data_IF_420435791212
#
_entry.id   IF_420435791212
#
_cell.length_a   1.000
_cell.length_b   1.000
_cell.length_c   1.000
_cell.angle_alpha   90.00
_cell.angle_beta   90.00
_cell.angle_gamma   90.00
#
_symmetry.space_group_name_H-M   'P 1'
#
loop_
_entity.id
_entity.type
_entity.pdbx_description
1 polymer ?
#
# COMPACT_ATOMS: atom_id res chain seq x y z
N UNK A 1 -44.01 -26.08 -46.05
CA UNK A 1 -42.76 -26.24 -45.83
C UNK A 1 -42.52 -25.15 -44.42
N UNK A 2 -42.06 -25.22 -43.53
CA UNK A 2 -42.43 -24.53 -42.53
C UNK A 2 -40.91 -24.07 -41.81
N UNK A 3 -39.71 -23.13 -42.27
CA UNK A 3 -38.68 -23.07 -41.82
C UNK A 3 -38.50 -22.40 -40.80
N UNK A 4 -37.48 -23.40 -39.84
CA UNK A 4 -37.20 -23.31 -38.40
C UNK A 4 -35.42 -22.58 -38.48
N UNK A 5 -35.63 -21.26 -38.41
CA UNK A 5 -35.12 -20.56 -37.60
C UNK A 5 -34.31 -20.65 -36.37
N UNK A 6 -32.90 -21.28 -36.27
CA UNK A 6 -31.93 -21.62 -35.29
C UNK A 6 -30.95 -20.90 -35.29
N UNK A 7 -31.40 -19.87 -33.84
CA UNK A 7 -30.79 -19.14 -33.21
C UNK A 7 -29.75 -19.69 -32.30
N UNK A 8 -28.48 -19.25 -32.92
CA UNK A 8 -27.35 -19.57 -32.83
C UNK A 8 -27.18 -18.49 -31.64
N UNK A 9 -27.29 -18.91 -30.17
CA UNK A 9 -26.57 -17.80 -28.82
C UNK A 9 -25.38 -18.08 -28.99
N UNK A 10 -24.49 -17.23 -29.06
CA UNK A 10 -23.12 -16.97 -28.95
C UNK A 10 -23.01 -16.50 -27.62
N UNK A 11 -22.78 -17.00 -26.63
CA UNK A 11 -22.08 -16.88 -25.24
C UNK A 11 -20.86 -16.63 -25.77
N UNK A 12 -20.34 -15.17 -25.50
CA UNK A 12 -19.42 -14.50 -25.04
C UNK A 12 -18.82 -15.18 -23.69
N UNK A 13 -18.31 -15.97 -23.38
CA UNK A 13 -17.73 -16.10 -22.47
C UNK A 13 -16.68 -15.30 -22.11
N UNK A 14 -17.03 -14.56 -21.03
CA UNK A 14 -15.88 -13.49 -20.61
C UNK A 14 -15.03 -14.39 -19.98
N UNK A 15 -14.00 -14.55 -20.53
CA UNK A 15 -12.46 -15.10 -20.37
C UNK A 15 -11.73 -14.10 -19.50
N UNK A 16 -12.44 -14.40 -17.94
CA UNK A 16 -11.89 -13.83 -16.82
C UNK A 16 -10.48 -14.53 -17.06
N UNK A 17 -9.60 -12.51 -17.37
CA UNK A 17 -8.08 -12.86 -17.62
C UNK A 17 -7.38 -13.35 -16.41
N UNK A 18 -6.53 -13.71 -16.22
CA UNK A 18 -5.81 -13.90 -15.04
C UNK A 18 -5.56 -13.03 -15.13
N UNK A 19 -5.18 -12.12 -13.55
CA UNK A 19 -4.88 -11.10 -12.52
C UNK A 19 -2.86 -11.54 -13.34
N UNK A 20 -2.37 -10.14 -13.08
CA UNK A 20 -1.71 -9.97 -13.38
C UNK A 20 -0.32 -9.10 -11.75
N UNK A 21 0.56 -9.64 -11.45
CA UNK A 21 1.01 -9.52 -10.27
C UNK A 21 2.84 -8.69 -10.27
N UNK A 22 2.80 -7.71 -10.00
CA UNK A 22 4.25 -6.84 -10.24
C UNK A 22 5.01 -6.92 -8.73
N UNK A 23 6.03 -7.36 -8.41
CA UNK A 23 6.89 -7.80 -7.45
C UNK A 23 8.32 -6.99 -7.96
N UNK A 24 8.46 -6.06 -6.79
CA UNK A 24 9.83 -6.16 -6.25
C UNK A 24 10.94 -7.01 -6.05
N UNK A 25 12.23 -7.11 -7.01
CA UNK A 25 12.87 -8.40 -6.38
C UNK A 25 14.69 -7.90 -6.54
N UNK A 26 15.40 -8.34 -5.70
CA UNK A 26 16.87 -8.24 -6.17
C UNK A 26 17.25 -8.58 -7.67
N UNK A 27 18.51 -7.69 -7.35
CA UNK A 27 19.07 -6.57 -7.15
C UNK A 27 18.29 -5.23 -7.74
N UNK A 28 17.66 -5.38 -9.11
CA UNK A 28 16.87 -4.12 -9.28
C UNK A 28 15.92 -4.34 -10.48
N UNK A 29 15.07 -5.26 -10.26
CA UNK A 29 13.87 -5.97 -11.34
C UNK A 29 12.84 -5.84 -10.61
N UNK A 30 11.68 -5.96 -11.19
CA UNK A 30 9.90 -5.52 -10.90
C UNK A 30 10.07 -7.16 -11.58
N UNK A 31 9.02 -8.05 -10.93
CA UNK A 31 8.80 -9.06 -11.70
C UNK A 31 7.40 -9.24 -11.92
N UNK A 32 7.20 -9.15 -13.34
CA UNK A 32 5.67 -9.71 -13.81
C UNK A 32 4.99 -10.95 -13.94
N UNK A 33 4.47 -11.26 -12.96
CA UNK A 33 3.80 -12.92 -12.43
C UNK A 33 1.98 -13.37 -12.76
N UNK A 34 2.07 -14.60 -14.03
CA UNK A 34 0.83 -14.39 -14.14
C UNK A 34 0.03 -15.45 -13.28
N UNK A 35 -1.14 -14.44 -12.42
CA UNK A 35 -1.87 -14.66 -10.99
C UNK A 35 -1.74 -16.21 -11.55
N UNK A 36 -2.68 -17.18 -12.63
CA UNK A 36 -2.87 -18.37 -13.27
C UNK A 36 -2.08 -19.50 -12.61
N UNK A 37 -0.97 -19.14 -13.28
CA UNK A 37 0.11 -20.04 -13.46
C UNK A 37 1.21 -19.80 -12.07
N UNK A 38 1.26 -18.58 -11.45
CA UNK A 38 2.13 -17.99 -10.70
C UNK A 38 3.65 -18.20 -11.01
N UNK A 39 4.01 -18.14 -12.62
CA UNK A 39 4.91 -17.95 -13.52
C UNK A 39 5.22 -16.46 -13.69
N UNK A 40 6.58 -16.63 -13.60
CA UNK A 40 7.56 -15.30 -13.52
C UNK A 40 7.07 -14.95 -15.47
N UNK A 41 6.34 -14.29 -15.94
CA UNK A 41 6.50 -14.01 -17.13
C UNK A 41 7.39 -12.64 -17.82
N UNK A 42 7.43 -12.07 -17.41
CA UNK A 42 8.04 -10.89 -17.55
C UNK A 42 9.25 -10.29 -16.79
N UNK A 43 10.31 -9.86 -17.03
CA UNK A 43 11.22 -9.12 -15.68
C UNK A 43 12.08 -7.90 -16.18
N UNK A 44 11.37 -6.57 -15.48
CA UNK A 44 11.33 -5.09 -15.96
C UNK A 44 12.71 -4.47 -15.32
N UNK A 45 13.76 -4.23 -15.85
CA UNK A 45 15.37 -4.21 -15.38
C UNK A 45 14.87 -2.60 -14.90
N UNK A 46 15.06 -2.27 -13.51
CA UNK A 46 15.74 -0.62 -13.13
C UNK A 46 16.36 -0.72 -13.25
N UNK A 47 16.45 1.06 -13.67
CA UNK A 47 17.39 2.12 -14.35
C UNK A 47 17.95 2.40 -12.65
N UNK A 48 17.80 2.54 -12.07
CA UNK A 48 18.12 3.52 -10.61
C UNK A 48 17.69 2.39 -9.31
N UNK A 49 18.17 1.54 -9.53
CA UNK A 49 18.52 0.26 -8.51
C UNK A 49 17.19 -0.50 -8.03
N UNK A 50 17.64 -1.13 -6.52
CA UNK A 50 16.62 -1.81 -5.82
C UNK A 50 15.41 -1.51 -5.76
N UNK A 51 13.70 -1.88 -5.85
CA UNK A 51 12.50 -1.57 -6.18
C UNK A 51 12.09 -1.48 -4.60
N UNK A 52 11.95 -0.37 -3.48
CA UNK A 52 11.46 -0.25 -2.39
C UNK A 52 10.11 -0.26 -2.37
N UNK A 53 9.48 0.46 -3.17
CA UNK A 53 8.09 0.65 -2.97
C UNK A 53 7.40 0.45 -4.69
N UNK A 54 6.25 0.16 -4.65
CA UNK A 54 5.42 0.40 -6.00
C UNK A 54 4.42 0.80 -5.22
N UNK A 55 4.01 1.81 -6.11
CA UNK A 55 2.28 2.20 -6.31
C UNK A 55 2.12 2.88 -7.57
N UNK A 56 0.35 2.11 -7.67
CA UNK A 56 -0.02 1.82 -8.93
C UNK A 56 -1.00 3.45 -9.11
N UNK A 57 -1.12 3.90 -10.37
CA UNK A 57 -2.13 5.14 -10.63
C UNK A 57 -3.00 4.72 -10.05
N UNK A 58 -4.23 6.16 -10.05
CA UNK A 58 -5.61 6.06 -10.00
C UNK A 58 -6.11 5.03 -11.33
N UNK A 59 -5.70 5.39 -12.53
CA UNK A 59 -6.14 4.67 -13.43
C UNK A 59 -5.64 3.01 -14.07
N UNK A 60 -4.81 2.88 -13.09
CA UNK A 60 -4.15 1.59 -13.06
C UNK A 60 -3.14 1.07 -14.59
N UNK A 61 -2.78 2.09 -15.25
CA UNK A 61 -2.24 2.12 -16.11
C UNK A 61 -0.57 1.82 -15.98
N UNK A 62 -0.57 3.23 -14.57
CA UNK A 62 1.42 3.33 -14.22
C UNK A 62 1.49 2.73 -12.71
N UNK A 63 3.22 2.37 -12.91
CA UNK A 63 3.19 1.81 -11.52
C UNK A 63 4.65 2.78 -11.49
N UNK A 64 4.25 3.47 -10.12
CA UNK A 64 5.56 4.28 -9.74
C UNK A 64 6.52 3.86 -8.99
N UNK A 65 7.59 3.68 -8.99
CA UNK A 65 8.59 2.73 -8.49
C UNK A 65 9.65 3.71 -7.81
N UNK A 66 9.97 3.98 -6.35
CA UNK A 66 10.80 4.38 -5.56
C UNK A 66 11.88 3.21 -5.62
N UNK A 67 13.42 3.04 -5.47
CA UNK A 67 14.86 2.67 -5.48
C UNK A 67 15.38 3.20 -4.25
N UNK A 68 15.99 2.26 -3.84
CA UNK A 68 16.68 2.34 -2.82
C UNK A 68 17.96 2.81 -3.03
N UNK A 69 18.82 2.31 -4.26
CA UNK A 69 20.48 2.28 -4.54
C UNK A 69 20.57 3.69 -4.41
N UNK A 70 20.29 4.43 -5.35
CA UNK A 70 20.42 5.99 -5.52
C UNK A 70 19.17 6.69 -5.82
N UNK A 71 18.33 6.26 -4.35
CA UNK A 71 16.85 7.31 -4.23
C UNK A 71 16.33 7.52 -5.37
N UNK A 72 16.07 7.04 -6.52
CA UNK A 72 15.67 7.44 -7.34
C UNK A 72 14.24 6.95 -7.82
N UNK A 73 13.60 7.23 -8.97
CA UNK A 73 12.33 7.21 -8.79
C UNK A 73 12.18 6.80 -10.70
N UNK A 74 11.45 5.94 -10.88
CA UNK A 74 10.88 5.12 -12.38
C UNK A 74 9.44 5.16 -12.37
N UNK A 75 9.01 4.75 -14.05
CA UNK A 75 7.54 5.43 -14.04
C UNK A 75 8.01 3.86 -15.17
N UNK A 76 6.38 3.05 -14.75
CA UNK A 76 6.24 1.84 -15.35
C UNK A 76 5.08 1.75 -16.07
N UNK A 77 4.95 1.51 -17.40
CA UNK A 77 3.83 1.34 -18.01
C UNK A 77 2.84 0.13 -17.70
N UNK A 78 1.92 -0.19 -17.47
CA UNK A 78 1.50 -1.85 -16.57
C UNK A 78 1.36 -2.57 -18.39
N UNK A 79 0.72 -1.89 -19.26
CA UNK A 79 0.43 -2.51 -20.48
C UNK A 79 1.76 -3.48 -21.50
N UNK A 80 2.71 -2.50 -21.66
CA UNK A 80 4.02 -2.80 -22.28
C UNK A 80 4.88 -3.03 -21.43
N UNK A 81 5.01 -2.99 -20.12
CA UNK A 81 5.97 -3.55 -18.57
C UNK A 81 7.35 -2.95 -19.12
N UNK A 82 7.11 -1.69 -19.23
CA UNK A 82 8.58 -1.07 -19.98
C UNK A 82 8.36 0.29 -19.19
N UNK A 83 10.22 0.71 -18.58
CA UNK A 83 9.94 1.69 -17.90
C UNK A 83 10.01 2.78 -18.56
N UNK A 84 9.10 4.10 -18.35
CA UNK A 84 8.81 4.91 -19.14
C UNK A 84 9.43 6.69 -19.29
N UNK A 85 9.80 6.52 -17.75
CA UNK A 85 10.20 7.55 -16.83
C UNK A 85 11.35 7.31 -16.22
N UNK A 86 12.49 7.69 -15.86
CA UNK A 86 13.53 7.20 -14.30
C UNK A 86 14.46 8.78 -14.54
N UNK A 87 14.63 9.13 -13.06
CA UNK A 87 14.97 9.97 -12.90
C UNK A 87 15.78 9.57 -11.26
N UNK A 88 17.30 10.45 -10.75
CA UNK A 88 17.95 10.47 -9.29
C UNK A 88 17.82 11.96 -9.66
N UNK A 89 17.60 12.13 -7.72
CA UNK A 89 17.50 14.42 -7.40
C UNK A 89 18.91 14.08 -7.36
N UNK A 90 20.15 13.11 -7.48
CA UNK A 90 21.25 13.50 -6.83
C UNK A 90 22.35 14.19 -7.72
N UNK A 91 23.58 14.37 -7.53
CA UNK A 91 24.35 15.59 -7.87
C UNK A 91 25.34 15.49 -7.44
N UNK A 92 27.01 15.86 -7.85
CA UNK A 92 28.06 15.78 -7.13
C UNK A 92 28.70 15.75 -6.00
N UNK A 93 27.15 16.93 -5.20
CA UNK A 93 27.24 16.94 -3.86
C UNK A 93 26.17 16.91 -2.92
N UNK A 94 25.09 16.54 -3.77
CA UNK A 94 23.75 16.99 -3.11
C UNK A 94 23.54 15.24 -3.51
N UNK A 95 22.35 14.33 -2.33
CA UNK A 95 22.05 13.02 -2.35
C UNK A 95 20.88 13.41 -1.50
N UNK A 96 19.63 13.09 -2.18
CA UNK A 96 18.49 13.20 -1.94
C UNK A 96 17.81 12.24 -1.63
N UNK A 97 17.20 12.00 -0.51
CA UNK A 97 16.75 10.39 0.20
C UNK A 97 15.27 10.77 -0.17
N UNK A 98 14.44 10.40 -0.91
CA UNK A 98 13.07 10.15 -1.16
C UNK A 98 12.26 9.42 -0.60
N UNK A 99 11.27 9.72 0.57
CA UNK A 99 10.41 8.41 1.44
C UNK A 99 9.34 8.57 0.79
N UNK A 100 9.30 7.69 -0.70
CA UNK A 100 7.79 7.30 -0.80
C UNK A 100 7.76 8.33 -1.60
N UNK A 101 5.87 8.09 -2.09
CA UNK A 101 5.43 9.81 -2.73
C UNK A 101 4.11 9.07 -3.00
N UNK A 102 3.31 10.13 -3.41
CA UNK A 102 2.09 9.84 -3.86
C UNK A 102 1.81 10.89 -5.08
N UNK A 103 1.54 10.54 -6.42
CA UNK A 103 1.41 10.90 -7.81
C UNK A 103 0.33 11.63 -7.62
N UNK A 104 0.15 13.23 -8.32
CA UNK A 104 -1.30 13.40 -8.29
C UNK A 104 -2.13 12.78 -9.13
N UNK A 105 -3.50 13.15 -9.13
CA UNK A 105 -4.66 12.48 -9.91
C UNK A 105 -4.17 12.02 -11.75
N UNK A 106 -3.27 13.43 -11.87
CA UNK A 106 -2.92 13.27 -13.55
C UNK A 106 -1.47 12.27 -13.63
N UNK A 107 -0.71 12.36 -12.75
CA UNK A 107 0.18 11.76 -13.43
C UNK A 107 1.79 12.74 -13.58
N UNK A 108 1.27 14.36 -13.13
CA UNK A 108 1.92 15.56 -13.60
C UNK A 108 3.11 15.82 -11.95
N UNK A 109 3.01 15.25 -11.21
CA UNK A 109 3.82 15.78 -10.16
C UNK A 109 3.80 15.17 -8.82
N UNK A 110 4.58 14.47 -8.55
CA UNK A 110 4.77 13.94 -7.00
C UNK A 110 5.22 14.13 -5.81
N UNK A 111 4.10 14.07 -5.01
CA UNK A 111 4.50 14.66 -3.49
C UNK A 111 4.93 14.05 -2.70
N UNK A 112 6.03 14.34 -2.15
CA UNK A 112 6.77 13.31 -1.19
C UNK A 112 7.23 14.56 -0.14
N UNK A 113 8.37 13.06 1.14
CA UNK A 113 9.51 14.10 1.84
C UNK A 113 10.64 13.42 1.11
N UNK A 114 11.41 14.31 1.44
CA UNK A 114 12.80 14.36 0.95
C UNK A 114 14.11 14.55 1.97
N UNK A 115 14.89 13.95 2.02
CA UNK A 115 16.16 14.59 3.26
C UNK A 115 17.18 15.02 2.44
N UNK A 116 17.73 16.12 2.44
CA UNK A 116 19.25 16.48 1.43
C UNK A 116 20.50 16.13 2.34
N UNK A 117 21.27 15.09 1.82
CA UNK A 117 22.18 15.03 2.27
C UNK A 117 23.44 15.71 1.40
N UNK A 118 24.43 16.95 1.94
CA UNK A 118 25.66 17.18 1.33
C UNK A 118 26.60 16.82 1.43
N UNK A 119 27.22 16.40 0.62
CA UNK A 119 29.10 16.24 0.88
C UNK A 119 30.06 17.42 1.06
N UNK A 120 30.38 17.01 1.74
CA UNK A 120 31.49 18.57 1.86
C UNK A 120 33.17 17.73 2.08
N UNK A 121 34.18 18.29 2.13
CA UNK A 121 35.24 17.93 1.92
C UNK A 121 35.49 16.81 2.95
N UNK A 122 35.51 16.81 4.04
CA UNK A 122 35.65 16.40 5.19
C UNK A 122 34.23 14.96 5.62
N UNK A 123 33.41 15.70 5.75
CA UNK A 123 32.28 15.03 6.08
C UNK A 123 30.79 14.99 5.33
N UNK A 124 29.71 14.66 5.80
CA UNK A 124 28.36 14.81 5.24
C UNK A 124 27.86 15.50 6.23
N UNK A 125 26.74 16.51 5.59
CA UNK A 125 25.76 17.26 6.87
C UNK A 125 24.34 16.43 5.92
N UNK A 126 23.47 16.23 6.79
CA UNK A 126 21.88 15.31 6.79
C UNK A 126 20.94 17.02 7.15
N UNK A 127 20.28 17.35 6.10
CA UNK A 127 19.29 17.85 6.66
C UNK A 127 18.21 17.32 6.94
N UNK A 128 17.09 18.72 7.45
CA UNK A 128 15.94 18.14 8.27
C UNK A 128 14.64 17.51 6.83
N UNK A 129 14.20 16.64 7.21
CA UNK A 129 13.15 16.14 5.98
C UNK A 129 12.30 17.55 5.79
N UNK A 130 12.13 17.43 4.73
CA UNK A 130 10.96 18.63 3.53
C UNK A 130 10.09 17.39 2.89
N UNK A 131 8.79 18.25 3.26
CA UNK A 131 7.96 18.15 2.01
C UNK A 131 8.23 18.62 0.38
N UNK A 132 7.90 17.90 -0.74
CA UNK A 132 8.85 18.37 -1.62
C UNK A 132 7.74 18.16 -2.81
N UNK A 133 7.58 18.83 -3.95
CA UNK A 133 6.88 18.66 -5.15
C UNK A 133 8.08 18.33 -6.04
N UNK A 134 7.87 16.98 -6.85
CA UNK A 134 9.23 16.78 -7.89
C UNK A 134 7.64 17.19 -9.01
N UNK A 135 8.56 17.78 -10.26
CA UNK A 135 7.66 17.76 -11.62
C UNK A 135 8.23 16.58 -11.94
N UNK A 136 7.62 15.72 -12.14
CA UNK A 136 7.42 14.07 -13.24
C UNK A 136 8.13 14.57 -14.99
N UNK A 137 8.04 15.53 -15.52
CA UNK A 137 7.70 15.33 -16.77
C UNK A 137 9.06 16.39 -16.56
N UNK A 138 9.70 17.32 -15.90
CA UNK A 138 10.77 18.04 -15.87
C UNK A 138 11.93 17.42 -14.90
N UNK A 139 11.61 16.28 -14.41
CA UNK A 139 12.38 15.43 -13.51
C UNK A 139 13.12 16.14 -12.18
N UNK A 140 12.72 17.02 -11.88
CA UNK A 140 13.17 18.15 -11.06
C UNK A 140 12.36 18.55 -9.22
N UNK A 141 12.88 18.78 -8.55
CA UNK A 141 12.18 19.42 -7.33
C UNK A 141 11.61 20.69 -8.04
N UNK A 142 10.32 21.06 -6.97
CA UNK A 142 10.12 22.24 -8.05
C UNK A 142 9.29 23.09 -6.29
N UNK A 143 9.20 22.52 -5.20
CA UNK A 143 9.06 23.14 -4.30
C UNK A 143 9.65 22.25 -3.16
N UNK A 144 9.99 22.83 -2.18
CA UNK A 144 9.84 22.58 -0.61
C UNK A 144 9.50 23.14 0.34
N UNK A 145 8.99 22.30 1.49
CA UNK A 145 8.72 23.02 2.62
C UNK A 145 9.01 21.97 3.95
N UNK A 146 9.92 23.07 4.99
CA UNK A 146 9.89 22.61 6.18
C UNK A 146 8.97 21.54 6.64
N UNK A 147 9.31 20.25 6.75
CA UNK A 147 8.29 19.10 7.80
C UNK A 147 8.17 20.15 9.05
N UNK A 148 6.81 20.38 9.33
CA UNK A 148 6.15 20.67 10.71
C UNK A 148 7.08 19.60 11.77
N UNK A 149 7.81 20.19 12.87
CA UNK A 149 8.15 19.75 14.02
C UNK A 149 7.37 18.58 14.87
N UNK A 150 6.80 17.57 14.43
CA UNK A 150 5.82 16.70 14.94
C UNK A 150 6.41 15.97 16.29
N UNK A 151 6.06 16.88 17.41
CA UNK A 151 7.08 16.96 18.56
C UNK A 151 6.69 15.42 19.03
N UNK A 152 7.80 14.35 18.50
CA UNK A 152 7.61 13.09 18.74
C UNK A 152 8.41 12.62 18.00
N UNK A 153 9.24 11.46 18.03
CA UNK A 153 10.05 10.54 17.47
C UNK A 153 9.45 9.86 15.98
N UNK A 154 9.56 10.07 15.19
CA UNK A 154 8.98 10.12 13.85
C UNK A 154 9.25 9.07 13.81
N UNK A 155 7.78 7.97 14.06
CA UNK A 155 7.59 7.10 14.32
C UNK A 155 8.06 6.21 12.69
N UNK A 156 8.70 5.22 13.02
CA UNK A 156 9.12 4.35 11.42
C UNK A 156 7.91 3.56 11.36
N UNK A 157 6.22 4.10 11.46
CA UNK A 157 5.38 3.92 11.48
C UNK A 157 5.18 3.58 9.87
N UNK A 158 5.06 4.45 8.77
CA UNK A 158 5.12 3.98 7.62
C UNK A 158 5.21 2.82 7.34
N UNK A 159 3.81 2.18 7.30
CA UNK A 159 4.00 0.69 6.24
C UNK A 159 4.82 0.86 5.12
N UNK A 160 5.51 -0.23 4.82
CA UNK A 160 6.64 -0.54 3.39
C UNK A 160 5.86 0.25 2.03
N UNK A 161 5.51 1.90 2.09
CA UNK A 161 4.06 1.92 0.64
C UNK A 161 3.99 3.62 0.97
N UNK A 162 5.22 4.42 0.37
CA UNK A 162 5.09 5.83 0.60
C UNK A 162 5.25 6.05 1.64
N UNK A 163 5.91 7.71 1.35
CA UNK A 163 5.69 8.79 2.44
C UNK A 163 4.30 9.45 2.77
N UNK A 164 3.93 8.61 3.37
CA UNK A 164 2.72 9.61 4.55
C UNK A 164 1.49 10.38 3.57
N UNK A 165 1.83 10.45 2.53
CA UNK A 165 0.16 11.28 1.75
C UNK A 165 -0.49 10.31 1.24
N UNK A 166 -1.80 10.80 1.33
CA UNK A 166 -3.18 10.56 0.36
C UNK A 166 -3.30 11.47 -0.31
N UNK A 167 -3.41 11.73 -1.43
CA UNK A 167 -4.15 12.65 -2.33
C UNK A 167 -5.67 12.56 -2.49
N UNK A 168 -6.21 14.12 -2.56
CA UNK A 168 -7.89 13.97 -2.61
C UNK A 168 -7.70 13.96 -4.35
N UNK A 169 -8.91 12.89 -4.60
CA UNK A 169 -9.37 12.87 -6.11
C UNK A 169 -9.49 14.12 -6.90
N UNK A 170 -9.53 15.17 -6.55
CA UNK A 170 -9.83 16.07 -7.15
C UNK A 170 -8.17 16.89 -7.42
N UNK A 171 -6.88 16.61 -6.73
CA UNK A 171 -5.70 16.94 -6.47
C UNK A 171 -5.56 18.07 -5.79
N UNK A 172 -6.57 18.60 -5.16
CA UNK A 172 -5.98 19.65 -4.35
C UNK A 172 -5.91 19.83 -2.93
N UNK A 173 -5.80 18.48 -2.56
CA UNK A 173 -5.46 18.88 -0.72
C UNK A 173 -4.38 17.14 -0.53
N UNK A 174 -3.87 17.07 0.23
CA UNK A 174 -3.21 15.64 0.40
C UNK A 174 -3.36 15.95 2.00
N UNK A 175 -3.71 14.12 2.64
CA UNK A 175 -3.88 13.96 3.90
C UNK A 175 -2.96 13.47 4.46
N UNK A 176 -2.27 13.62 5.53
CA UNK A 176 -1.29 12.79 6.48
C UNK A 176 -1.88 12.34 7.69
N UNK A 177 -2.00 11.23 7.76
CA UNK A 177 -2.43 10.41 8.54
C UNK A 177 -1.53 9.79 9.68
N UNK A 178 -2.04 10.56 11.15
CA UNK A 178 -1.25 10.14 12.11
C UNK A 178 -2.20 9.69 13.52
N UNK A 179 -1.83 11.21 14.66
CA UNK A 179 -2.91 10.68 15.38
C UNK A 179 -3.48 11.41 15.51
N UNK A 180 -3.62 12.26 14.37
CA UNK A 180 -4.99 12.99 13.92
C UNK A 180 -4.52 13.23 12.12
N UNK A 181 -5.53 13.49 11.28
CA UNK A 181 -5.71 13.65 10.06
C UNK A 181 -5.08 14.98 9.70
N UNK A 182 -3.86 15.62 9.10
CA UNK A 182 -3.38 16.67 8.68
C UNK A 182 -4.08 17.02 6.97
N UNK A 183 -5.10 17.66 7.23
CA UNK A 183 -5.29 18.14 5.76
C UNK A 183 -4.38 19.61 5.53
N UNK A 184 -3.10 19.12 4.20
CA UNK A 184 -3.09 20.03 3.72
C UNK A 184 -3.37 20.39 2.02
N UNK A 185 -2.69 21.38 1.96
CA UNK A 185 -2.92 22.09 0.28
C UNK A 185 -1.82 21.71 -0.74
N UNK A 186 -2.37 20.99 -1.78
CA UNK A 186 -1.53 19.99 -2.54
C UNK A 186 -0.40 21.01 -2.99
N UNK A 187 -0.47 22.63 -3.51
CA UNK A 187 -0.18 23.22 -4.19
C UNK A 187 1.11 23.82 -3.46
N UNK A 188 0.83 23.87 -2.22
CA UNK A 188 2.11 25.16 -0.76
C UNK A 188 2.31 24.36 0.25
N UNK A 189 1.53 23.10 0.28
CA UNK A 189 1.49 22.17 2.04
C UNK A 189 1.12 22.78 2.80
N UNK A 190 0.36 24.29 3.17
CA UNK A 190 -0.23 24.80 3.65
C UNK A 190 -0.97 24.10 4.33
N UNK A 191 -0.86 24.04 5.59
CA UNK A 191 -2.13 23.32 6.87
C UNK A 191 -3.85 24.05 6.58
N UNK A 192 -4.80 23.44 5.84
CA UNK A 192 -5.83 23.44 5.56
C UNK A 192 -6.96 23.43 6.96
N UNK A 193 -6.18 22.15 7.68
CA UNK A 193 -7.50 21.43 8.06
C UNK A 193 -6.93 20.45 9.22
N UNK A 194 -7.44 20.26 10.72
CA UNK A 194 -6.99 18.97 11.34
C UNK A 194 -8.11 18.55 11.30
N UNK A 195 -8.25 17.09 11.55
CA UNK A 195 -9.40 16.03 11.83
C UNK A 195 -8.89 15.24 12.80
N UNK A 196 -9.44 15.35 14.01
CA UNK A 196 -9.42 14.62 15.10
C UNK A 196 -9.86 13.09 14.75
N UNK A 197 -9.08 11.95 15.45
CA UNK A 197 -9.55 10.60 15.58
C UNK A 197 -10.60 10.74 16.56
N UNK A 198 -11.93 10.58 16.65
CA UNK A 198 -12.59 10.32 17.61
C UNK A 198 -13.45 9.11 16.50
N UNK A 199 -13.80 8.05 17.76
CA UNK A 199 -14.96 7.11 17.65
C UNK A 199 -16.38 8.05 18.14
N UNK A 200 -17.54 7.75 16.91
CA UNK A 200 -18.58 8.14 17.54
C UNK A 200 -19.44 7.46 18.61
N UNK A 201 -19.88 8.00 19.34
CA UNK A 201 -20.79 7.88 20.67
C UNK A 201 -20.01 7.98 21.68
N UNK A 202 -19.47 8.63 22.14
CA UNK A 202 -18.55 9.63 23.21
C UNK A 202 -17.78 8.42 24.12
N UNK A 203 -17.13 7.48 23.72
CA UNK A 203 -16.41 7.08 24.08
C UNK A 203 -14.90 7.89 24.69
N UNK A 204 -14.47 7.67 25.86
CA UNK A 204 -13.75 8.25 26.38
C UNK A 204 -12.46 8.18 25.58
N UNK A 205 -11.84 9.68 25.31
CA UNK A 205 -10.58 9.81 24.75
C UNK A 205 -9.15 9.44 25.06
N UNK A 206 -9.50 7.61 24.05
CA UNK A 206 -8.36 6.84 24.35
C UNK A 206 -7.36 7.41 22.82
N UNK A 207 -6.35 6.52 23.04
CA UNK A 207 -5.35 5.71 21.49
C UNK A 207 -6.23 5.58 20.45
N UNK A 208 -6.69 6.67 19.55
CA UNK A 208 -6.87 5.48 18.37
C UNK A 208 -6.14 5.31 17.33
N UNK A 209 -5.48 4.58 16.69
CA UNK A 209 -4.32 4.20 15.48
C UNK A 209 -4.89 3.81 14.85
N UNK A 210 -4.36 4.31 13.44
CA UNK A 210 -5.01 3.33 12.19
C UNK A 210 -3.73 2.51 11.47
N UNK A 211 -4.36 1.06 11.18
CA UNK A 211 -3.82 0.21 10.41
C UNK A 211 -2.59 1.00 9.19
N UNK A 212 -2.08 0.54 8.84
CA UNK A 212 -0.94 0.40 7.49
C UNK A 212 -2.59 0.51 6.49
N UNK A 213 -2.06 1.37 5.30
CA UNK A 213 -2.27 1.28 4.05
C UNK A 213 -2.56 0.20 2.89
N UNK A 214 -3.67 -0.30 2.37
CA UNK A 214 -3.43 -1.48 1.30
C UNK A 214 -4.18 -0.57 0.37
N UNK A 215 -3.70 -0.44 -1.15
CA UNK A 215 -4.49 -0.28 -2.23
C UNK A 215 -5.65 -0.72 -1.81
N UNK A 216 -6.45 0.07 -1.48
CA UNK A 216 -8.22 -0.02 -2.03
C UNK A 216 -8.79 -0.16 -3.79
N UNK A 217 -8.55 -1.29 -4.27
CA UNK A 217 -8.52 -1.21 -5.51
C UNK A 217 -10.23 -1.18 -5.96
N UNK A 218 -10.91 -1.83 -4.93
CA UNK A 218 -12.38 -1.91 -4.91
C UNK A 218 -13.17 -1.29 -3.88
N UNK A 219 -12.65 0.36 -3.30
CA UNK A 219 -13.43 1.43 -2.78
C UNK A 219 -12.40 2.44 -3.21
N UNK A 220 -12.60 2.88 -4.55
CA UNK A 220 -11.85 4.41 -5.01
C UNK A 220 -12.55 5.98 -4.09
N UNK A 221 -11.62 6.35 -4.15
CA UNK A 221 -11.84 7.90 -3.44
C UNK A 221 -12.49 7.53 -2.04
N UNK A 222 -11.96 6.39 -1.37
CA UNK A 222 -12.01 5.97 -0.18
C UNK A 222 -10.27 5.71 0.65
N UNK A 223 -10.36 5.86 1.92
CA UNK A 223 -8.71 5.53 2.14
C UNK A 223 -9.98 4.39 3.35
N UNK A 224 -9.44 2.92 2.84
CA UNK A 224 -9.88 2.00 4.34
C UNK A 224 -8.94 1.52 4.66
N UNK A 225 -8.86 0.90 6.18
CA UNK A 225 -7.83 0.79 7.32
C UNK A 225 -8.41 -0.10 8.63
N UNK A 226 -7.91 -1.08 9.21
CA UNK A 226 -8.18 -1.14 10.36
C UNK A 226 -8.13 -0.63 11.07
N UNK A 227 -8.91 0.20 12.65
CA UNK A 227 -8.33 0.95 13.65
C UNK A 227 -8.18 0.04 14.63
N UNK A 228 -7.26 0.66 16.08
CA UNK A 228 -7.53 0.14 16.73
C UNK A 228 -7.57 1.22 17.81
N UNK A 229 -8.50 0.94 18.69
CA UNK A 229 -8.88 1.86 19.91
C UNK A 229 -8.84 0.78 21.52
N UNK A 230 -7.95 1.94 22.23
CA UNK A 230 -7.65 1.34 23.54
C UNK A 230 -7.89 2.40 24.36
N UNK A 231 -9.07 1.65 25.12
CA UNK A 231 -9.75 2.62 25.92
C UNK A 231 -8.58 3.40 27.05
N UNK A 232 -8.55 4.11 27.91
CA UNK A 232 -7.40 4.55 28.80
C UNK A 232 -7.67 4.09 30.16
N UNK A 233 -8.65 3.68 30.53
CA UNK A 233 -9.64 3.32 32.28
C UNK A 233 -9.25 2.25 32.01
N UNK A 234 -9.79 1.18 31.35
CA UNK A 234 -10.07 -0.39 31.51
C UNK A 234 -9.24 -1.27 30.78
N UNK A 235 -7.93 0.24 29.77
CA UNK A 235 -7.35 -1.03 28.43
C UNK A 235 -7.36 -2.10 27.97
N UNK A 236 -9.08 -1.89 27.85
CA UNK A 236 -9.67 -2.54 26.96
C UNK A 236 -9.32 -1.94 25.34
N UNK A 237 -8.79 -3.17 24.27
CA UNK A 237 -8.48 -2.95 22.93
C UNK A 237 -9.57 -3.50 22.20
N UNK A 238 -10.08 -2.52 20.86
CA UNK A 238 -10.81 -2.87 20.09
C UNK A 238 -10.37 -2.32 18.48
N UNK A 239 -10.95 -3.49 17.74
CA UNK A 239 -10.12 -2.98 16.40
C UNK A 239 -11.63 -2.98 15.74
N UNK A 240 -11.69 -2.36 14.33
CA UNK A 240 -12.54 -1.92 13.37
C UNK A 240 -12.09 -1.81 12.07
N UNK A 241 -13.10 -1.12 11.40
CA UNK A 241 -12.75 -0.81 10.35
C UNK A 241 -13.05 0.49 10.30
N UNK A 242 -12.12 1.46 9.75
CA UNK A 242 -12.25 2.82 9.33
C UNK A 242 -12.48 3.45 8.13
N UNK A 243 -13.03 3.91 7.51
CA UNK A 243 -13.10 4.57 6.06
C UNK A 243 -13.24 5.96 6.18
N UNK A 244 -12.24 6.51 5.64
CA UNK A 244 -12.01 8.05 5.60
C UNK A 244 -12.65 8.26 4.19
N UNK A 245 -13.43 8.79 3.65
CA UNK A 245 -13.57 9.62 2.17
C UNK A 245 -12.52 11.05 2.18
N UNK A 246 -12.10 10.91 1.19
CA UNK A 246 -11.17 11.73 0.53
C UNK A 246 -11.87 12.81 0.05
N UNK A 247 -13.14 12.80 -0.32
CA UNK A 247 -13.75 14.00 -0.85
C UNK A 247 -14.82 14.72 0.18
N UNK A 248 -15.32 14.02 1.14
CA UNK A 248 -15.92 14.89 2.40
C UNK A 248 -15.29 15.01 3.21
N UNK A 249 -14.40 14.30 3.98
CA UNK A 249 -13.45 14.07 4.70
C UNK A 249 -13.63 13.91 6.09
N UNK A 250 -14.64 12.52 5.81
CA UNK A 250 -15.23 12.39 7.04
C UNK A 250 -14.93 10.44 7.38
N UNK A 251 -14.97 10.43 8.85
CA UNK A 251 -14.27 8.95 8.85
C UNK A 251 -15.74 8.24 9.14
N UNK A 252 -15.65 6.83 8.96
CA UNK A 252 -17.07 5.97 9.54
C UNK A 252 -16.41 5.03 10.17
N UNK A 253 -16.26 4.91 11.22
CA UNK A 253 -15.75 3.49 12.43
C UNK A 253 -16.90 2.76 12.46
N UNK A 254 -16.00 1.13 12.17
CA UNK A 254 -17.31 0.45 12.29
C UNK A 254 -16.10 -0.82 13.22
N UNK A 255 -16.28 -0.90 14.78
CA UNK A 255 -16.23 -1.59 15.37
C UNK A 255 -16.65 -3.35 14.98
N UNK A 256 -15.51 -4.12 15.17
CA UNK A 256 -15.92 -5.11 15.13
C UNK A 256 -15.75 -6.12 16.32
N UNK A 257 -14.58 -6.23 17.82
CA UNK A 257 -14.34 -6.68 18.32
C UNK A 257 -13.13 -6.89 19.72
N UNK A 258 -12.88 -7.45 20.08
CA UNK A 258 -11.12 -6.90 20.76
C UNK A 258 -9.98 -7.18 19.80
N UNK A 259 -8.86 -6.18 19.94
CA UNK A 259 -8.18 -6.13 18.71
C UNK A 259 -7.02 -6.92 19.51
N UNK A 260 -6.10 -8.35 18.38
CA UNK A 260 -5.28 -8.78 18.68
C UNK A 260 -3.74 -7.45 19.31
N UNK A 261 -3.11 -8.14 19.47
CA UNK A 261 -1.53 -7.60 20.13
C UNK A 261 -1.30 -6.58 18.72
N UNK A 262 -0.89 -7.69 17.55
CA UNK A 262 -0.78 -6.88 16.15
C UNK A 262 -1.25 -7.23 14.95
N UNK A 263 -2.04 -6.24 14.34
CA UNK A 263 -2.56 -6.71 12.93
C UNK A 263 -2.02 -5.78 11.74
N UNK A 264 -1.98 -6.77 10.56
CA UNK A 264 -1.17 -5.99 8.89
C UNK A 264 -2.62 -5.08 8.91
N UNK A 265 -2.22 -5.37 7.62
CA UNK A 265 -2.90 -3.73 6.53
C UNK A 265 -4.41 -4.87 5.78
N UNK A 266 -5.61 -4.10 5.88
CA UNK A 266 -6.85 -4.85 5.45
C UNK A 266 -6.67 -5.31 3.78
N UNK A 267 -6.96 -6.36 3.69
CA UNK A 267 -6.95 -6.33 1.78
C UNK A 267 -8.56 -6.76 2.09
N UNK A 268 -9.07 -5.98 0.95
CA UNK A 268 -11.06 -5.92 0.32
C UNK A 268 -11.11 -6.69 -0.99
N UNK A 269 -11.71 -7.70 -0.83
CA UNK A 269 -12.59 -8.41 -2.00
C UNK A 269 -13.04 -8.00 -2.98
N UNK A 270 -12.72 -7.78 -4.09
CA UNK A 270 -13.28 -7.38 -5.63
C UNK A 270 -15.05 -7.20 -5.53
N UNK A 271 -15.00 -7.77 -4.56
CA UNK A 271 -17.26 -7.72 -4.37
C UNK A 271 -17.18 -7.48 -3.14
N UNK A 272 -16.51 -6.86 -2.25
CA UNK A 272 -16.78 -5.97 -1.12
C UNK A 272 -17.15 -6.87 -0.09
N UNK A 273 -17.12 -8.32 -0.05
CA UNK A 273 -18.10 -8.72 1.13
C UNK A 273 -16.73 -9.28 2.22
N UNK A 274 -16.13 -9.44 1.94
CA UNK A 274 -14.65 -10.28 2.58
C UNK A 274 -13.63 -9.17 3.05
N UNK A 275 -13.18 -9.11 3.76
CA UNK A 275 -11.76 -8.21 4.42
C UNK A 275 -11.31 -9.27 4.86
N UNK A 276 -9.51 -9.28 4.35
CA UNK A 276 -8.37 -10.29 4.95
C UNK A 276 -7.45 -9.61 5.48
N UNK A 277 -7.21 -9.84 6.93
CA UNK A 277 -5.55 -9.07 7.71
C UNK A 277 -5.20 -10.55 7.88
N UNK A 278 -3.21 -10.27 8.64
CA UNK A 278 -3.39 -11.24 9.03
C UNK A 278 -2.51 -10.63 10.54
N UNK A 279 -2.49 -11.38 11.70
CA UNK A 279 -2.42 -10.86 12.98
C UNK A 279 -1.19 -11.80 13.22
N UNK A 280 -0.83 -11.23 14.21
CA UNK A 280 0.63 -11.53 15.30
C UNK A 280 0.83 -11.90 16.87
N UNK A 281 1.25 -12.49 17.45
CA UNK A 281 0.97 -12.86 19.13
C UNK A 281 2.48 -13.42 19.20
N UNK A 282 2.68 -13.08 20.35
CA UNK A 282 4.22 -13.81 21.31
C UNK A 282 5.25 -13.22 20.58
N UNK A 283 6.32 -13.57 21.22
CA UNK A 283 7.61 -13.39 20.79
C UNK A 283 8.33 -14.12 20.48
N UNK A 284 9.25 -14.28 19.82
CA UNK A 284 10.57 -15.44 19.87
C UNK A 284 9.61 -16.67 19.27
N UNK A 285 10.30 -17.79 19.54
CA UNK A 285 9.82 -19.46 19.64
C UNK A 285 8.50 -19.41 19.90
N UNK A 286 7.80 -18.39 20.38
CA UNK A 286 6.34 -18.18 20.84
C UNK A 286 5.43 -17.26 19.87
N UNK A 287 6.07 -17.21 19.07
CA UNK A 287 5.64 -16.47 17.66
C UNK A 287 4.20 -17.45 17.58
N UNK A 288 3.07 -16.48 17.30
CA UNK A 288 1.97 -17.36 16.37
C UNK A 288 1.81 -16.21 15.59
N UNK A 289 1.20 -16.28 14.61
CA UNK A 289 0.77 -15.67 13.27
C UNK A 289 -0.64 -16.56 12.87
N UNK A 290 -1.11 -15.41 12.45
CA UNK A 290 -2.96 -16.47 11.84
C UNK A 290 -3.33 -15.00 10.74
N UNK A 291 -4.06 -15.85 9.84
CA UNK A 291 -4.99 -15.36 8.66
C UNK A 291 -6.33 -15.12 9.88
N UNK A 292 -7.23 -13.38 9.45
CA UNK A 292 -8.21 -13.48 9.77
C UNK A 292 -9.21 -13.12 8.85
N UNK A 293 -10.39 -13.31 8.54
CA UNK A 293 -11.08 -13.33 7.58
C UNK A 293 -12.12 -12.64 8.48
N UNK A 294 -12.70 -11.50 7.41
CA UNK A 294 -14.04 -10.34 8.00
C UNK A 294 -14.52 -10.29 6.77
N UNK A 295 -16.22 -10.89 7.53
CA UNK A 295 -17.68 -10.27 6.55
C UNK A 295 -18.04 -8.64 6.79
N UNK A 296 -17.46 -8.44 5.68
CA UNK A 296 -17.46 -6.81 5.91
C UNK A 296 -19.19 -6.42 5.62
N UNK A 297 -20.23 -7.77 5.39
CA UNK A 297 -21.89 -6.82 5.19
C UNK A 297 -22.26 -7.07 6.53
N UNK A 298 -21.72 -8.41 7.20
CA UNK A 298 -22.29 -8.30 8.98
C UNK A 298 -21.51 -7.66 9.86
N UNK A 299 -20.16 -6.82 9.56
CA UNK A 299 -19.10 -6.82 10.33
C UNK A 299 -18.85 -7.67 11.78
N UNK A 300 -18.31 -8.68 10.95
CA UNK A 300 -17.92 -9.71 12.31
C UNK A 300 -16.86 -10.56 11.97
N UNK A 301 -16.03 -10.66 12.71
CA UNK A 301 -14.58 -11.46 12.59
C UNK A 301 -15.77 -12.91 11.70
N UNK A 302 -15.37 -13.87 10.90
CA UNK A 302 -16.28 -14.61 10.28
C UNK A 302 -15.31 -16.10 10.48
N UNK A 303 -13.42 -15.59 10.29
CA UNK A 303 -12.85 -16.99 10.37
C UNK A 303 -11.36 -16.64 10.59
N UNK A 304 -10.70 -17.55 11.22
CA UNK A 304 -9.08 -17.62 12.06
C UNK A 304 -8.62 -18.64 11.52
N UNK A 305 -7.29 -18.46 10.90
CA UNK A 305 -6.91 -19.84 10.91
C UNK A 305 -4.98 -19.62 11.36
N UNK A 306 -4.38 -20.41 12.15
CA UNK A 306 -3.19 -19.99 12.58
C UNK A 306 -2.36 -20.39 10.77
N UNK A 307 -1.20 -19.83 11.51
CA UNK A 307 -0.34 -20.21 9.93
C UNK A 307 1.31 -20.00 10.48
N UNK A 308 2.11 -20.33 9.80
CA UNK A 308 3.65 -20.73 9.88
C UNK A 308 4.33 -18.97 9.93
N UNK A 309 4.61 -18.50 11.32
CA UNK A 309 4.85 -16.95 10.89
C UNK A 309 6.85 -17.11 10.17
N UNK A 310 6.50 -16.03 9.16
CA UNK A 310 8.04 -15.96 8.86
C UNK A 310 8.83 -14.70 9.57
N UNK A 311 10.29 -14.32 9.49
CA UNK A 311 10.63 -13.24 10.18
C UNK A 311 9.80 -11.77 9.45
N UNK A 312 10.67 -11.99 7.84
CA UNK A 312 9.87 -11.23 7.33
C UNK A 312 8.95 -11.77 6.24
N UNK A 313 8.10 -10.83 6.24
CA UNK A 313 6.72 -11.42 5.07
C UNK A 313 5.50 -9.93 4.90
N UNK A 314 5.12 -10.04 3.96
CA UNK A 314 4.02 -9.30 3.60
C UNK A 314 3.16 -9.90 2.80
N UNK A 315 1.56 -9.06 3.26
CA UNK A 315 0.45 -10.15 2.69
C UNK A 315 -0.21 -9.48 1.75
N UNK A 316 -1.07 -10.22 0.38
CA UNK A 316 -1.81 -9.99 -0.34
C UNK A 316 -2.79 -10.73 -0.69
N UNK A 317 -3.61 -10.10 -1.29
CA UNK A 317 -4.80 -11.01 -2.24
C UNK A 317 -5.23 -10.98 -3.22
N UNK A 318 -5.45 -12.25 -3.83
CA UNK A 318 -5.67 -12.52 -5.45
C UNK A 318 -6.66 -11.57 -6.24
N UNK A 319 -6.41 -11.13 -7.52
CA UNK A 319 -7.21 -9.90 -8.07
C UNK A 319 -8.47 -10.56 -8.40
N UNK A 320 -8.86 -11.59 -8.14
CA UNK A 320 -10.13 -11.97 -7.87
C UNK A 320 -10.80 -12.43 -6.20
N UNK A 321 -10.12 -12.05 -5.53
CA UNK A 321 -10.40 -12.26 -3.86
C UNK A 321 -10.19 -13.88 -3.56
N UNK A 322 -10.42 -14.77 -4.20
CA UNK A 322 -10.44 -15.95 -3.80
C UNK A 322 -8.71 -16.94 -2.95
N UNK A 323 -7.94 -16.09 -3.34
CA UNK A 323 -6.01 -16.63 -2.89
C UNK A 323 -5.76 -15.27 -1.75
N UNK A 324 -4.96 -16.15 -0.85
CA UNK A 324 -3.90 -14.95 -0.08
C UNK A 324 -2.63 -15.31 0.11
N UNK A 325 -1.66 -14.35 -0.78
CA UNK A 325 -0.77 -14.68 -0.33
C UNK A 325 0.44 -14.24 0.95
N UNK A 326 0.91 -15.17 0.96
CA UNK A 326 2.78 -14.82 1.69
C UNK A 326 3.64 -14.59 0.90
N UNK A 327 4.11 -13.57 0.96
CA UNK A 327 5.38 -13.05 0.13
C UNK A 327 6.52 -12.00 0.92
N UNK A 328 7.82 -11.37 0.59
CA UNK A 328 8.46 -10.61 0.81
C UNK A 328 10.07 -11.21 1.67
N UNK A 329 9.75 -12.22 1.58
CA UNK A 329 10.97 -13.07 2.11
C UNK A 329 11.56 -13.87 1.56
N UNK A 330 12.77 -14.11 0.78
CA UNK A 330 13.35 -15.11 -0.38
C UNK A 330 12.57 -14.97 -1.73
N UNK A 331 12.14 -16.22 -2.06
CA UNK A 331 12.26 -16.73 -3.72
C UNK A 331 10.77 -17.39 -4.07
N UNK A 332 10.07 -17.33 -2.21
CA UNK A 332 8.86 -18.05 -2.69
C UNK A 332 7.64 -16.97 -2.26
N UNK A 333 6.66 -17.54 -3.33
CA UNK A 333 5.00 -16.72 -2.51
C UNK A 333 4.21 -17.74 -2.12
N UNK A 334 3.19 -18.28 -1.02
CA UNK A 334 2.62 -19.26 -0.85
C UNK A 334 1.23 -18.48 -0.66
N UNK A 335 0.77 -19.74 -1.72
CA UNK A 335 -0.72 -19.24 -2.02
C UNK A 335 -1.65 -20.32 -1.21
N UNK A 336 -2.68 -19.75 -0.61
CA UNK A 336 -3.39 -20.01 0.07
C UNK A 336 -4.93 -19.71 -0.19
N UNK A 337 -5.79 -20.85 -0.04
CA UNK A 337 -7.33 -20.57 0.01
C UNK A 337 -7.86 -19.56 0.56
N UNK A 338 -8.39 -18.66 -0.29
CA UNK A 338 -9.14 -17.54 0.81
C UNK A 338 -10.19 -17.84 1.44
N UNK A 339 -10.91 -19.22 1.49
CA UNK A 339 -12.16 -19.89 2.14
C UNK A 339 -11.58 -20.74 3.46
N UNK A 340 -10.84 -21.65 2.92
CA UNK A 340 -9.91 -22.51 3.74
C UNK A 340 -8.87 -22.18 4.86
N UNK A 341 -7.83 -21.30 4.06
CA UNK A 341 -6.76 -20.90 4.37
C UNK A 341 -5.80 -22.04 4.65
N UNK A 342 -6.00 -22.80 3.41
CA UNK A 342 -5.19 -24.05 3.38
C UNK A 342 -4.16 -23.40 2.26
N UNK A 343 -2.51 -23.67 3.03
CA UNK A 343 -1.87 -23.49 2.01
C UNK A 343 -2.24 -24.59 0.65
N UNK A 344 -2.40 -24.37 -0.85
CA UNK A 344 -3.07 -24.54 -2.40
C UNK A 344 -1.43 -25.03 -2.79
N UNK A 345 -0.72 -23.96 -3.01
CA UNK A 345 0.78 -23.84 -3.62
C UNK A 345 1.74 -23.10 -3.50
N UNK A 346 2.99 -23.14 -3.81
CA UNK A 346 4.14 -22.20 -3.44
C UNK A 346 5.06 -21.77 -4.68
N UNK A 347 4.46 -20.90 -4.83
CA UNK A 347 5.34 -20.08 -6.11
C UNK A 347 6.64 -20.23 -6.09
N UNK A 348 7.79 -20.36 -6.71
CA UNK A 348 9.55 -20.39 -6.59
C UNK A 348 9.78 -19.45 -7.89
N UNK A 349 10.24 -18.12 -7.74
CA UNK A 349 10.18 -17.38 -8.47
C UNK A 349 11.35 -16.82 -9.14
N UNK A 350 12.41 -17.81 -8.20
CA UNK A 350 13.65 -17.90 -8.75
C UNK A 350 14.65 -16.27 -8.32
N UNK A 351 14.06 -15.53 -7.49
CA UNK A 351 14.41 -14.13 -7.15
C UNK A 351 14.08 -14.00 -5.91
N UNK A 352 15.10 -12.58 -5.60
CA UNK A 352 15.15 -13.03 -3.98
C UNK A 352 13.90 -11.25 -3.86
N UNK A 353 12.62 -11.47 -3.15
CA UNK A 353 12.02 -10.60 -3.24
C UNK A 353 12.24 -9.29 -2.48
N UNK A 354 11.64 -7.82 -2.64
CA UNK A 354 12.27 -6.67 -1.86
C UNK A 354 11.40 -6.26 -0.95
N UNK A 355 9.75 -6.85 -1.31
CA UNK A 355 8.51 -6.58 -0.17
C UNK A 355 7.56 -6.19 -1.37
N UNK A 356 7.53 -5.00 -1.72
CA UNK A 356 6.21 -4.66 -2.51
C UNK A 356 5.76 -5.28 -3.65
N UNK A 357 4.40 -5.41 -3.90
CA UNK A 357 3.62 -6.21 -4.68
C UNK A 357 2.37 -5.39 -4.95
N UNK A 358 2.01 -5.10 -6.10
CA UNK A 358 0.95 -4.73 -7.05
C UNK A 358 0.42 -5.77 -7.55
N UNK A 359 -1.27 -5.97 -6.99
CA UNK A 359 -2.35 -7.12 -7.54
C UNK A 359 -3.07 -6.07 -8.50
N UNK A 360 -3.09 -6.51 -10.30
CA UNK A 360 -3.98 -6.24 -11.18
C UNK A 360 -4.62 -7.46 -11.91
N UNK A 361 -6.24 -7.44 -11.77
CA UNK A 361 -7.10 -7.97 -12.59
C UNK A 361 -6.68 -8.63 -13.89
#
# INVERSE_FOLDING_TARGET
>A
MRLKTLTALLALGYLARAGTLFCGAYPDLVLVIDESSGKVVDKIKMVTGLPRSLRLSPDHKTIYVSTNDHDGFEVIDVATHKVTNHFVLDDATHKFRVNGGAPDPEGKVLYTSTTEITKLADRYTIGRPKYTIIDLAQQKIVKTVDEPNQGGRGGFGGGRGGGGFEVSPDGKYLYQFGSQVTVLNSSDFSVVDHIELELPNGMPSGTLGLGGMQEALSEPGQRVSLFNYSDPIVHNRVFGIARFDLNTRKFDFTPIGPAPPAMGGLFITPDKKMGYTMTSSGQGGNKRCEFWGIDLTTTKLARTAEVPCRTRYDFGISSNGKKLYIYAAGYQIEVYDAVTFKLEDTWDLGQDMTGPMVVLP
#
